data_IF_825278812344
#
_entry.id   IF_825278812344
#
_cell.length_a   1.000
_cell.length_b   1.000
_cell.length_c   1.000
_cell.angle_alpha   90.00
_cell.angle_beta   90.00
_cell.angle_gamma   90.00
#
_symmetry.space_group_name_H-M   'P 1'
#
loop_
_entity.id
_entity.type
_entity.pdbx_description
1 polymer ?
#
# COMPACT_ATOMS: atom_id res chain seq x y z
N UNK A 1 24.73 -2.97 -8.19
CA UNK A 1 23.12 -2.40 -6.96
C UNK A 1 22.69 -1.49 -7.28
N UNK A 2 23.03 -0.20 -7.56
CA UNK A 2 21.58 0.72 -7.94
C UNK A 2 21.16 0.70 -9.04
N UNK A 3 21.24 -0.22 -10.13
CA UNK A 3 20.53 -0.75 -11.43
C UNK A 3 19.14 -1.29 -10.40
N UNK A 4 19.50 -2.24 -9.93
CA UNK A 4 18.65 -3.86 -8.98
C UNK A 4 17.60 -2.71 -8.03
N UNK A 5 17.96 -1.68 -7.36
CA UNK A 5 17.28 -1.01 -6.74
C UNK A 5 16.47 0.22 -7.45
N UNK A 6 16.91 0.12 -8.15
CA UNK A 6 15.92 1.53 -9.30
C UNK A 6 15.16 0.77 -9.97
N UNK A 7 14.98 -0.95 -10.50
CA UNK A 7 13.94 -1.32 -11.18
C UNK A 7 13.65 -1.72 -10.17
N UNK A 8 13.38 -2.88 -8.55
CA UNK A 8 12.28 -3.00 -7.64
C UNK A 8 11.83 -1.32 -7.63
N UNK A 9 12.47 -0.60 -7.11
CA UNK A 9 11.47 0.65 -6.45
C UNK A 9 10.16 1.28 -7.71
N UNK A 10 10.85 1.10 -9.06
CA UNK A 10 10.04 1.08 -9.92
C UNK A 10 8.71 0.32 -9.85
N UNK A 11 8.56 -1.28 -9.95
CA UNK A 11 8.06 -2.09 -9.16
C UNK A 11 6.98 -1.79 -8.39
N UNK A 12 7.64 -1.41 -7.17
CA UNK A 12 6.93 -0.80 -6.18
C UNK A 12 6.14 0.67 -6.03
N UNK A 13 6.59 1.15 -7.21
CA UNK A 13 6.04 2.05 -7.05
C UNK A 13 4.46 2.05 -8.43
N UNK A 14 4.56 0.64 -8.94
CA UNK A 14 3.46 0.66 -9.95
C UNK A 14 2.71 -0.19 -9.07
N UNK A 15 3.18 -1.05 -7.94
CA UNK A 15 2.59 -1.79 -7.21
C UNK A 15 1.19 -0.45 -6.33
N UNK A 16 2.01 0.37 -5.84
CA UNK A 16 1.06 1.72 -5.12
C UNK A 16 0.21 2.00 -5.98
N UNK A 17 0.31 2.18 -7.52
CA UNK A 17 -0.51 2.70 -8.99
C UNK A 17 -1.44 1.58 -8.49
N UNK A 18 -1.17 0.05 -8.53
CA UNK A 18 -2.80 -0.73 -8.52
C UNK A 18 -3.25 -1.15 -7.33
N UNK A 19 -2.82 -0.69 -6.28
CA UNK A 19 -2.88 -1.16 -4.81
C UNK A 19 -3.84 0.50 -4.65
N UNK A 20 -3.99 1.75 -4.93
CA UNK A 20 -4.55 3.00 -5.28
C UNK A 20 -5.84 2.67 -6.08
N UNK A 21 -5.73 1.78 -6.97
CA UNK A 21 -7.03 1.98 -7.60
C UNK A 21 -7.90 0.93 -6.83
N UNK A 22 -7.52 -0.35 -6.41
CA UNK A 22 -8.32 -1.53 -5.70
C UNK A 22 -8.87 -0.67 -4.55
N UNK A 23 -8.06 -0.11 -3.53
CA UNK A 23 -9.31 0.86 -2.40
C UNK A 23 -9.77 1.74 -2.80
N UNK A 24 -9.55 2.65 -3.95
CA UNK A 24 -10.62 3.35 -4.82
C UNK A 24 -12.09 3.00 -5.01
N UNK A 25 -11.92 1.46 -5.64
CA UNK A 25 -13.11 0.56 -5.79
C UNK A 25 -13.49 0.61 -4.12
N UNK A 26 -12.57 -0.33 -3.60
CA UNK A 26 -13.37 -1.11 -2.71
C UNK A 26 -14.08 0.44 -1.41
N UNK A 27 -13.55 1.70 -1.77
CA UNK A 27 -14.18 3.04 -0.69
C UNK A 27 -15.00 3.05 -1.53
N UNK A 28 -15.31 3.33 -2.52
CA UNK A 28 -16.68 3.20 -3.62
C UNK A 28 -17.78 2.65 -3.05
N UNK A 29 -17.70 1.37 -3.19
CA UNK A 29 -18.50 0.36 -2.50
C UNK A 29 -18.68 -0.27 -1.50
N UNK A 30 -18.26 0.65 -0.36
CA UNK A 30 -17.60 0.34 1.07
C UNK A 30 -19.63 0.47 1.63
N UNK A 31 -19.81 -0.59 2.43
CA UNK A 31 -21.46 -0.86 2.46
C UNK A 31 -22.17 0.43 3.74
N UNK A 32 -20.90 0.70 4.72
CA UNK A 32 -20.94 1.29 5.95
C UNK A 32 -19.57 2.20 6.62
N UNK A 33 -19.89 2.76 7.46
CA UNK A 33 -19.26 3.80 7.64
C UNK A 33 -17.88 3.17 8.56
N UNK A 34 -17.72 1.84 8.67
CA UNK A 34 -16.53 0.72 9.11
C UNK A 34 -15.78 0.78 8.13
N UNK A 35 -16.48 0.40 6.91
CA UNK A 35 -15.81 0.07 5.50
C UNK A 35 -15.34 1.11 5.54
N UNK A 36 -16.06 2.00 4.98
CA UNK A 36 -15.50 3.23 4.33
C UNK A 36 -14.24 3.90 5.14
N UNK A 37 -14.23 3.68 6.37
CA UNK A 37 -12.96 4.29 7.14
C UNK A 37 -11.63 3.21 7.01
N UNK A 38 -11.95 2.14 6.87
CA UNK A 38 -11.09 1.15 6.43
C UNK A 38 -10.34 1.57 5.24
N UNK A 39 -11.51 1.32 4.46
CA UNK A 39 -10.64 1.61 2.81
C UNK A 39 -9.96 2.82 2.29
N UNK A 40 -10.86 3.52 3.31
CA UNK A 40 -10.29 4.82 2.86
C UNK A 40 -8.82 5.24 3.88
N UNK A 41 -8.70 4.69 4.60
CA UNK A 41 -7.41 4.61 5.34
C UNK A 41 -6.44 4.40 4.67
N UNK A 42 -6.87 2.71 3.74
CA UNK A 42 -5.94 1.86 3.04
C UNK A 42 -5.33 3.11 1.73
N UNK A 43 -6.16 3.37 1.15
CA UNK A 43 -6.47 3.89 -0.24
C UNK A 43 -5.32 5.85 0.13
N UNK A 44 -5.78 6.23 1.31
CA UNK A 44 -5.08 7.45 1.74
C UNK A 44 -3.44 6.73 2.19
N UNK A 45 -3.31 5.73 2.44
CA UNK A 45 -1.98 5.06 2.73
C UNK A 45 -1.42 5.00 1.16
N UNK A 46 -1.80 4.44 0.41
CA UNK A 46 -1.21 4.50 -1.19
C UNK A 46 -0.57 5.69 -1.20
N UNK A 47 -1.91 6.62 -1.53
CA UNK A 47 -1.43 7.98 -2.05
C UNK A 47 -0.62 8.79 -1.25
N UNK A 48 -0.60 8.55 -0.11
CA UNK A 48 0.86 9.38 0.47
C UNK A 48 1.90 8.65 0.29
N UNK A 49 1.62 7.11 -0.29
CA UNK A 49 3.40 6.48 -0.11
C UNK A 49 3.84 7.00 -1.46
N UNK A 50 2.81 7.07 -2.28
CA UNK A 50 3.34 7.44 -4.21
C UNK A 50 4.14 9.00 -4.10
N UNK A 51 3.01 9.92 -3.15
CA UNK A 51 3.43 11.49 -3.03
C UNK A 51 5.02 11.22 -2.22
N UNK A 52 5.30 10.71 -1.56
CA UNK A 52 6.46 10.28 -0.95
C UNK A 52 7.87 10.12 -1.93
N UNK A 53 7.32 8.72 -2.62
CA UNK A 53 8.13 8.40 -3.30
C UNK A 53 9.23 9.25 -4.67
N UNK A 54 8.02 10.07 -5.53
CA UNK A 54 8.26 10.61 -6.28
C UNK A 54 9.62 11.91 -6.40
N UNK A 55 9.91 12.44 -5.56
CA UNK A 55 11.16 12.77 -5.35
C UNK A 55 12.27 12.41 -5.53
N UNK A 56 12.33 11.09 -5.02
CA UNK A 56 13.71 10.17 -5.21
C UNK A 56 13.43 9.42 -6.45
N UNK A 57 12.37 9.32 -6.94
CA UNK A 57 11.64 8.65 -8.47
C UNK A 57 12.86 9.44 -9.47
N UNK A 58 12.41 10.64 -9.30
CA UNK A 58 13.17 11.87 -10.22
C UNK A 58 14.37 11.77 -10.00
N UNK A 59 15.06 11.99 -9.16
CA UNK A 59 15.99 11.92 -8.50
C UNK A 59 17.35 11.08 -9.42
N UNK A 60 16.68 9.84 -9.40
CA UNK A 60 17.24 8.47 -10.32
C UNK A 60 16.74 8.57 -11.52
N UNK A 61 16.50 9.51 -12.06
CA UNK A 61 15.71 9.37 -13.30
C UNK A 61 14.76 8.11 -13.65
N UNK A 62 13.57 7.84 -13.21
CA UNK A 62 12.36 7.24 -13.04
C UNK A 62 11.40 8.17 -13.04
N UNK A 63 10.34 7.81 -14.26
CA UNK A 63 9.54 7.87 -14.12
C UNK A 63 8.22 8.19 -13.06
N UNK A 64 7.36 8.95 -13.04
CA UNK A 64 6.75 9.25 -11.96
C UNK A 64 5.15 9.09 -12.78
N UNK A 65 5.03 9.12 -13.81
CA UNK A 65 3.83 9.22 -14.59
C UNK A 65 2.76 7.77 -14.17
N UNK A 66 1.38 8.11 -14.07
CA UNK A 66 0.91 6.74 -13.84
C UNK A 66 0.74 5.82 -15.00
N UNK A 67 1.10 4.87 -14.87
CA UNK A 67 1.31 3.37 -15.56
C UNK A 67 0.02 2.82 -15.56
N UNK A 68 -0.65 2.81 -16.73
CA UNK A 68 -2.18 2.39 -17.07
C UNK A 68 -2.30 1.35 -17.07
N UNK A 69 -1.11 0.19 -17.07
CA UNK A 69 -1.44 -1.29 -17.34
C UNK A 69 -1.71 -1.23 -15.68
N UNK A 70 -0.81 -0.77 -14.72
CA UNK A 70 -0.81 -1.12 -13.17
C UNK A 70 -2.31 -0.80 -12.88
N UNK A 71 -2.73 0.50 -13.29
CA UNK A 71 -4.06 0.76 -12.95
C UNK A 71 -4.92 0.32 -13.27
N UNK A 72 -5.39 -0.47 -14.77
CA UNK A 72 -6.00 -1.25 -15.32
C UNK A 72 -6.31 -2.44 -14.38
N UNK A 73 -4.69 -3.19 -13.99
CA UNK A 73 -4.26 -4.51 -13.15
C UNK A 73 -5.29 -4.30 -12.02
N UNK A 74 -5.60 -3.02 -11.32
CA UNK A 74 -5.87 -2.83 -9.76
C UNK A 74 -7.08 -2.81 -10.61
N UNK A 75 -7.67 -1.74 -11.08
CA UNK A 75 -9.53 -1.71 -10.97
C UNK A 75 -9.70 -3.49 -11.47
N UNK A 76 -9.34 -4.54 -12.03
CA UNK A 76 -9.62 -5.91 -12.39
C UNK A 76 -9.68 -6.62 -10.79
N UNK A 77 -8.74 -6.08 -10.49
CA UNK A 77 -9.04 -6.81 -9.10
C UNK A 77 -9.75 -6.60 -8.01
N UNK A 78 -9.87 -5.12 -7.92
CA UNK A 78 -10.94 -4.38 -7.31
C UNK A 78 -12.50 -4.55 -7.82
N UNK A 79 -12.69 -5.22 -8.91
CA UNK A 79 -14.17 -5.54 -9.25
C UNK A 79 -14.22 -7.46 -9.14
N UNK A 80 -13.43 -7.69 -8.28
CA UNK A 80 -13.13 -9.31 -8.05
C UNK A 80 -13.32 -9.23 -6.37
N UNK A 81 -12.89 -8.01 -5.67
CA UNK A 81 -12.94 -8.27 -4.23
C UNK A 81 -14.28 -7.70 -3.87
N UNK A 82 -15.12 -6.58 -4.99
CA UNK A 82 -16.15 -6.19 -5.20
C UNK A 82 -17.44 -7.19 -4.63
N UNK A 83 -17.10 -8.44 -5.49
CA UNK A 83 -18.13 -9.16 -5.38
C UNK A 83 -18.18 -10.13 -3.90
N UNK A 84 -16.96 -10.05 -3.28
CA UNK A 84 -16.75 -11.16 -2.30
C UNK A 84 -17.21 -10.01 -0.81
N UNK A 85 -17.91 -11.34 0.20
CA UNK A 85 -17.89 -10.97 1.09
C UNK A 85 -17.06 -10.34 2.16
N UNK A 86 -17.20 -8.79 3.16
CA UNK A 86 -16.04 -8.42 3.82
C UNK A 86 -14.94 -9.41 3.86
N UNK A 87 -15.92 -10.68 5.07
CA UNK A 87 -14.32 -11.12 5.65
C UNK A 87 -13.56 -11.66 4.50
N UNK A 88 -14.01 -12.47 3.76
CA UNK A 88 -13.35 -13.12 2.41
C UNK A 88 -12.24 -12.34 2.08
N UNK A 89 -12.66 -10.82 1.84
CA UNK A 89 -12.16 -9.89 1.09
C UNK A 89 -10.92 -9.39 2.06
N UNK A 90 -11.06 -9.26 3.40
CA UNK A 90 -9.88 -8.83 4.17
C UNK A 90 -9.08 -10.13 4.17
N UNK A 91 -9.61 -11.54 4.21
CA UNK A 91 -8.44 -12.43 4.08
C UNK A 91 -7.41 -12.67 2.97
N UNK A 92 -8.12 -11.95 1.89
CA UNK A 92 -7.33 -12.37 0.53
C UNK A 92 -6.43 -11.07 0.21
N UNK A 93 -6.70 -9.87 1.03
CA UNK A 93 -5.77 -8.64 1.23
C UNK A 93 -5.05 -9.15 2.11
N UNK A 94 -5.14 -9.73 3.02
CA UNK A 94 -3.59 -9.86 4.10
C UNK A 94 -3.00 -11.08 3.72
N UNK A 95 -3.51 -11.95 2.63
CA UNK A 95 -2.84 -12.94 1.98
C UNK A 95 -1.98 -12.44 0.94
N UNK A 96 -2.42 -11.98 0.26
CA UNK A 96 -1.66 -11.12 -1.00
C UNK A 96 -0.61 -10.08 -0.46
N UNK A 97 -0.79 -9.11 0.90
CA UNK A 97 0.29 -8.49 1.18
C UNK A 97 1.32 -9.49 1.18
N UNK A 98 1.22 -10.52 2.74
CA UNK A 98 1.85 -11.17 3.42
C UNK A 98 2.49 -12.17 1.98
N UNK A 99 2.09 -12.54 1.17
CA UNK A 99 2.84 -13.33 -0.14
C UNK A 99 3.60 -13.25 -0.88
N UNK A 100 3.02 -11.66 -1.54
CA UNK A 100 3.40 -11.02 -2.58
C UNK A 100 4.21 -10.05 -2.57
N UNK A 101 3.26 -8.65 -1.56
CA UNK A 101 3.61 -7.55 -1.76
C UNK A 101 5.22 -7.69 -0.38
N UNK A 102 4.43 -7.83 0.55
CA UNK A 102 5.91 -7.87 1.75
C UNK A 102 6.88 -7.88 1.30
N UNK A 103 6.98 -9.31 1.07
CA UNK A 103 8.31 -9.82 0.06
C UNK A 103 9.09 -9.09 -1.23
N UNK A 104 8.15 -8.44 -2.12
CA UNK A 104 8.99 -7.53 -3.01
C UNK A 104 9.29 -6.17 -2.17
N UNK A 105 8.41 -5.48 -1.33
CA UNK A 105 8.48 -4.46 -0.71
C UNK A 105 10.04 -4.34 0.11
N UNK A 106 10.23 -6.14 0.83
CA UNK A 106 11.48 -5.66 1.89
C UNK A 106 12.39 -6.15 0.97
N UNK A 107 12.27 -6.56 -0.16
CA UNK A 107 13.48 -6.74 -1.04
C UNK A 107 14.20 -5.25 -1.06
N UNK A 108 13.44 -4.08 -0.97
CA UNK A 108 14.30 -2.95 -1.66
C UNK A 108 15.35 -2.47 -0.51
N UNK A 109 15.07 -2.98 1.16
CA UNK A 109 15.78 -2.88 1.94
C UNK A 109 17.03 -3.63 2.11
N UNK A 110 17.35 -4.73 1.27
CA UNK A 110 18.26 -5.59 1.07
C UNK A 110 19.04 -4.74 0.01
N UNK A 111 18.75 -4.02 -1.12
CA UNK A 111 19.56 -3.19 -1.95
C UNK A 111 20.09 -2.48 -1.78
N UNK A 112 19.87 -1.39 -1.19
CA UNK A 112 20.64 -0.45 -0.65
C UNK A 112 21.08 -0.02 1.05
N UNK A 113 22.14 0.62 1.28
CA UNK A 113 22.92 0.74 2.51
C UNK A 113 22.68 2.29 3.34
N UNK A 114 23.05 2.46 4.46
CA UNK A 114 22.36 3.88 4.85
C UNK A 114 24.11 4.86 4.41
N UNK A 115 24.45 3.95 3.61
CA UNK A 115 24.92 5.53 2.90
C UNK A 115 24.59 6.19 1.87
N UNK A 116 23.86 5.86 1.22
CA UNK A 116 22.41 6.79 0.59
C UNK A 116 21.59 6.73 1.58
N UNK A 117 20.98 7.65 2.35
CA UNK A 117 20.28 7.97 3.16
C UNK A 117 19.05 8.28 2.85
N UNK A 118 18.95 9.05 1.91
CA UNK A 118 17.66 9.38 1.51
C UNK A 118 16.75 7.66 0.86
N UNK A 119 17.86 7.13 -0.13
CA UNK A 119 16.98 5.91 -0.89
C UNK A 119 16.97 4.80 0.51
N UNK A 120 17.49 4.62 1.36
CA UNK A 120 17.69 3.52 2.51
C UNK A 120 16.20 4.15 3.12
N UNK A 121 16.54 5.37 3.73
CA UNK A 121 14.55 5.95 4.81
C UNK A 121 13.54 5.66 4.05
N UNK A 122 13.43 5.85 2.46
CA UNK A 122 12.34 5.71 1.41
C UNK A 122 12.33 4.00 1.42
N UNK A 123 13.32 3.23 1.40
CA UNK A 123 12.99 1.69 1.47
C UNK A 123 12.33 0.93 2.60
N UNK A 124 13.10 1.28 3.35
CA UNK A 124 12.20 1.12 4.98
C UNK A 124 10.93 1.61 5.11
N UNK A 125 10.95 2.65 4.75
CA UNK A 125 9.36 3.63 4.92
C UNK A 125 8.34 2.53 4.20
N UNK A 126 8.87 1.89 2.74
CA UNK A 126 8.32 1.08 2.17
C UNK A 126 7.44 -0.40 2.65
N UNK A 127 8.61 -0.66 3.38
CA UNK A 127 8.74 -1.98 3.99
C UNK A 127 7.98 -1.95 5.53
N UNK A 128 7.89 -0.68 6.01
CA UNK A 128 6.64 -0.53 7.24
C UNK A 128 5.58 -0.62 7.02
N UNK A 129 5.43 0.42 6.22
CA UNK A 129 4.43 0.88 4.72
C UNK A 129 3.32 -0.48 4.61
N UNK A 130 3.82 -1.93 4.11
CA UNK A 130 3.36 -3.18 3.76
C UNK A 130 3.02 -3.93 4.82
N UNK A 131 4.17 -4.05 6.10
CA UNK A 131 4.27 -4.26 7.25
C UNK A 131 2.48 -4.02 7.98
N UNK A 132 2.50 -2.52 7.91
CA UNK A 132 1.39 -2.37 8.76
C UNK A 132 0.20 -2.56 7.72
N UNK A 133 -0.40 -2.44 7.14
CA UNK A 133 -1.40 -3.09 5.86
C UNK A 133 -1.63 -4.62 5.81
N UNK A 134 -0.39 -5.52 6.74
CA UNK A 134 -0.30 -7.10 7.05
C UNK A 134 -0.86 -7.05 8.22
N UNK A 135 -0.86 -6.02 9.05
CA UNK A 135 -1.10 -6.09 11.15
C UNK A 135 -2.36 -5.54 11.20
N UNK A 136 -2.34 -4.31 10.40
CA UNK A 136 -3.92 -4.46 9.96
C UNK A 136 -4.99 -5.13 9.67
N UNK A 137 -5.12 -5.73 8.37
CA UNK A 137 -5.95 -6.91 8.05
C UNK A 137 -5.77 -8.07 8.97
N UNK A 138 -4.68 -8.34 9.93
CA UNK A 138 -4.32 -9.45 10.79
C UNK A 138 -5.35 -9.02 12.09
N UNK A 139 -5.56 -7.76 12.48
CA UNK A 139 -6.56 -7.06 13.50
C UNK A 139 -7.79 -6.92 13.24
N UNK A 140 -8.50 -6.92 11.74
CA UNK A 140 -9.55 -6.92 11.36
C UNK A 140 -10.05 -8.40 11.42
N UNK A 141 -9.37 -9.13 11.07
CA UNK A 141 -9.78 -10.56 10.98
C UNK A 141 -9.85 -10.91 12.40
N UNK A 142 -9.08 -10.89 13.33
CA UNK A 142 -8.76 -11.07 14.66
C UNK A 142 -9.86 -9.98 15.91
N UNK A 143 -10.60 -8.92 15.13
CA UNK A 143 -11.80 -8.29 15.71
C UNK A 143 -10.95 -7.32 16.75
N UNK A 144 -10.28 -6.93 16.68
CA UNK A 144 -8.72 -6.27 17.38
C UNK A 144 -9.50 -5.14 17.86
N UNK A 145 -9.78 -3.93 18.80
CA UNK A 145 -10.39 -2.72 18.99
C UNK A 145 -9.66 -1.94 17.98
N UNK A 146 -7.82 -2.00 18.15
CA UNK A 146 -7.50 -1.02 17.41
C UNK A 146 -6.67 -1.37 16.19
N UNK A 147 -7.90 -1.91 15.58
CA UNK A 147 -7.65 -3.02 14.05
C UNK A 147 -6.49 -1.65 12.64
N UNK A 148 -7.00 -0.56 12.81
CA UNK A 148 -6.45 0.31 11.74
C UNK A 148 -5.05 1.34 12.77
N UNK A 149 -4.81 0.61 13.78
CA UNK A 149 -3.80 1.83 14.48
C UNK A 149 -2.44 1.81 13.71
N UNK A 150 -1.90 0.43 12.90
CA UNK A 150 -0.71 0.26 12.23
C UNK A 150 -0.85 1.30 11.25
N UNK A 151 -1.99 1.28 10.46
CA UNK A 151 -1.78 2.56 8.76
C UNK A 151 -2.29 3.68 9.86
N UNK A 152 -3.21 3.91 10.55
CA UNK A 152 -3.36 4.85 11.10
C UNK A 152 -1.72 5.76 11.39
N UNK A 153 -0.86 5.45 12.14
CA UNK A 153 0.18 5.96 12.47
C UNK A 153 0.75 6.35 11.42
N UNK A 154 1.15 5.84 10.27
CA UNK A 154 2.09 5.96 8.77
C UNK A 154 1.14 6.95 8.56
N UNK A 155 -0.05 7.63 8.26
CA UNK A 155 -0.73 8.86 7.69
C UNK A 155 0.00 10.04 8.47
N UNK A 156 0.43 11.02 7.23
CA UNK A 156 0.44 12.03 7.85
C UNK A 156 -1.27 13.28 8.25
N UNK A 157 -1.93 12.82 7.37
CA UNK A 157 -3.44 13.23 7.65
C UNK A 157 -4.65 11.73 7.80
N UNK A 158 -4.49 11.94 9.25
CA UNK A 158 -5.24 10.42 8.89
C UNK A 158 -7.37 10.61 8.60
N UNK A 159 -7.74 9.74 8.47
CA UNK A 159 -8.75 9.92 8.03
C UNK A 159 -9.53 9.98 9.70
N UNK A 160 -10.49 10.63 10.24
CA UNK A 160 -10.90 10.50 11.78
C UNK A 160 -12.50 9.65 11.83
N UNK A 161 -12.39 8.38 12.43
CA UNK A 161 -13.53 7.42 13.26
C UNK A 161 -14.32 8.27 13.52
N UNK A 162 -15.73 8.17 12.58
CA UNK A 162 -16.84 8.84 12.91
C UNK A 162 -17.44 7.58 14.26
N UNK A 163 -17.75 8.61 15.03
CA UNK A 163 -18.19 7.54 16.44
C UNK A 163 -19.87 7.85 16.21
#
# INVERSE_FOLDING_TARGET
>A
MKTKFKECLLEVYHAEQAGEAIFELMLQYANNDRERFIFGSMLQLETEAKAIMRPTLVKLELPIEENPISREQGIKVGEVFREMPFNELIENIYSSVKNIYLPQYAELETLITEDDKECFELAKFMGDHERALLVASDNIIKENEAFMEPVIKMLRFPIPLKQ
#
